data_IF_969038023217
#
_entry.id   IF_969038023217
#
_cell.length_a   1.000
_cell.length_b   1.000
_cell.length_c   1.000
_cell.angle_alpha   90.00
_cell.angle_beta   90.00
_cell.angle_gamma   90.00
#
_symmetry.space_group_name_H-M   'P 1'
#
loop_
_entity.id
_entity.type
_entity.pdbx_description
1 polymer ?
#
# COMPACT_ATOMS: atom_id res chain seq x y z
N UNK A 1 -8.19 -4.80 -17.20
CA UNK A 1 -7.30 -3.00 -16.66
C UNK A 1 -8.53 -2.34 -16.51
N UNK A 2 -8.69 -2.05 -15.82
CA UNK A 2 -9.79 -0.79 -15.17
C UNK A 2 -9.19 0.66 -14.82
N UNK A 3 -9.92 1.95 -15.59
CA UNK A 3 -9.31 2.70 -15.91
C UNK A 3 -9.71 3.58 -14.56
N UNK A 4 -11.05 3.49 -13.89
CA UNK A 4 -11.83 4.29 -12.80
C UNK A 4 -10.88 3.81 -11.66
N UNK A 5 -9.97 3.44 -11.52
CA UNK A 5 -8.93 2.90 -10.04
C UNK A 5 -7.53 2.98 -10.13
N UNK A 6 -7.34 3.72 -11.73
CA UNK A 6 -5.80 3.49 -12.14
C UNK A 6 -5.02 4.91 -10.90
N UNK A 7 -5.92 5.99 -10.38
CA UNK A 7 -5.00 6.80 -9.51
C UNK A 7 -5.35 6.37 -7.98
N UNK A 8 -6.68 5.13 -7.53
CA UNK A 8 -6.94 5.09 -6.88
C UNK A 8 -5.15 3.98 -5.84
N UNK A 9 -4.74 4.53 -5.00
CA UNK A 9 -3.80 3.68 -4.53
C UNK A 9 -4.34 3.05 -3.36
N UNK A 10 -3.15 1.59 -3.63
CA UNK A 10 -3.07 0.22 -3.18
C UNK A 10 -2.24 -0.26 -2.14
N UNK A 11 -2.78 -0.65 -1.37
CA UNK A 11 -1.85 -1.00 0.08
C UNK A 11 -2.10 -2.07 0.24
N UNK A 12 -1.28 -3.01 0.04
CA UNK A 12 -0.82 -4.94 0.12
C UNK A 12 -0.41 -5.03 1.79
N UNK A 13 -1.14 -5.46 2.38
CA UNK A 13 -1.53 -6.38 3.32
C UNK A 13 -0.65 -7.90 3.63
N UNK A 14 0.46 -8.45 3.79
CA UNK A 14 0.70 -9.33 3.94
C UNK A 14 1.58 -10.13 4.96
N UNK A 15 1.34 -11.79 5.20
CA UNK A 15 1.56 -12.29 6.11
C UNK A 15 3.16 -13.01 5.73
N UNK A 16 3.78 -12.71 4.70
CA UNK A 16 5.07 -13.67 4.70
C UNK A 16 6.27 -12.78 4.23
N UNK A 17 7.01 -12.91 5.11
CA UNK A 17 8.30 -11.75 5.25
C UNK A 17 8.86 -12.45 3.66
N UNK A 18 8.46 -12.78 2.94
CA UNK A 18 9.31 -12.92 1.35
C UNK A 18 9.82 -11.73 1.06
N UNK A 19 10.75 -11.47 0.66
CA UNK A 19 11.13 -10.37 -0.52
C UNK A 19 10.79 -9.83 -1.62
N UNK A 20 10.34 -11.34 -2.27
CA UNK A 20 9.61 -11.66 -3.08
C UNK A 20 8.36 -11.02 -3.20
N UNK A 21 7.39 -10.70 -2.63
CA UNK A 21 6.21 -10.10 -2.40
C UNK A 21 6.24 -8.64 -2.54
N UNK A 22 7.41 -8.23 -2.10
CA UNK A 22 7.65 -6.72 -1.98
C UNK A 22 8.11 -6.34 -3.47
N UNK A 23 9.41 -6.99 -4.18
CA UNK A 23 9.54 -7.03 -5.35
C UNK A 23 9.06 -6.96 -6.61
N UNK A 24 7.76 -7.97 -6.81
CA UNK A 24 6.92 -8.15 -7.51
C UNK A 24 5.31 -7.69 -7.04
N UNK A 25 5.14 -6.71 -6.26
CA UNK A 25 4.34 -5.91 -5.68
C UNK A 25 4.33 -4.56 -6.38
N UNK A 26 5.86 -4.00 -6.47
CA UNK A 26 6.02 -2.94 -7.22
C UNK A 26 6.43 -2.84 -8.38
N UNK A 27 6.21 -4.06 -8.86
CA UNK A 27 6.36 -4.44 -10.55
C UNK A 27 4.73 -4.71 -11.16
N UNK A 28 3.62 -4.80 -9.96
CA UNK A 28 2.11 -5.06 -10.16
C UNK A 28 1.69 -3.95 -9.93
N UNK A 29 2.33 -2.92 -9.20
CA UNK A 29 2.15 -1.81 -9.21
C UNK A 29 0.65 -1.02 -8.12
N UNK A 30 1.20 -1.64 -6.98
CA UNK A 30 0.77 -1.47 -5.84
C UNK A 30 1.85 -0.48 -5.27
N UNK A 31 1.30 0.40 -4.65
CA UNK A 31 1.78 1.83 -4.10
C UNK A 31 2.60 1.66 -2.75
N UNK A 32 2.29 0.56 -2.15
CA UNK A 32 2.78 0.13 -0.70
C UNK A 32 2.36 -1.27 -0.10
N UNK A 33 3.50 -1.96 0.52
CA UNK A 33 2.91 -2.97 1.09
C UNK A 33 3.97 -2.51 2.56
N UNK A 34 2.71 -3.68 3.64
CA UNK A 34 2.88 -3.82 4.80
C UNK A 34 2.99 -5.22 5.29
N UNK A 35 4.01 -5.55 6.02
CA UNK A 35 3.94 -6.88 6.40
C UNK A 35 3.17 -6.99 7.71
N UNK A 36 2.60 -8.34 8.24
CA UNK A 36 2.35 -8.41 9.09
C UNK A 36 3.00 -9.32 10.11
N UNK A 37 2.86 -9.05 11.43
CA UNK A 37 1.70 -8.23 11.99
C UNK A 37 2.27 -6.64 12.35
N UNK A 38 1.42 -5.81 11.92
CA UNK A 38 2.08 -4.15 12.04
C UNK A 38 1.23 -3.71 13.39
N UNK A 39 1.99 -2.31 13.87
CA UNK A 39 0.95 -1.86 14.91
C UNK A 39 -0.14 -1.19 13.68
N UNK A 40 -1.29 -0.45 15.04
CA UNK A 40 -1.98 0.50 14.47
C UNK A 40 -1.78 1.70 13.94
N UNK A 41 -0.68 2.71 14.56
CA UNK A 41 0.48 3.59 14.10
C UNK A 41 1.12 3.46 12.90
N UNK A 42 1.44 2.23 12.44
CA UNK A 42 1.79 2.08 11.36
C UNK A 42 0.91 1.77 9.98
N UNK A 43 0.09 1.38 10.27
CA UNK A 43 -0.80 1.11 9.06
C UNK A 43 -1.92 2.49 9.21
N UNK A 44 -1.97 3.79 10.58
CA UNK A 44 -2.86 4.72 10.20
C UNK A 44 -1.69 6.07 9.43
N UNK A 45 -0.48 5.48 9.66
CA UNK A 45 0.82 6.74 8.71
C UNK A 45 0.93 6.06 7.29
N UNK A 46 1.01 4.90 6.81
CA UNK A 46 1.10 4.49 5.73
C UNK A 46 -0.51 5.28 5.25
N UNK A 47 -1.39 4.78 5.45
CA UNK A 47 -3.13 5.88 5.46
C UNK A 47 -2.83 6.67 4.92
N UNK A 48 -2.13 7.46 5.71
CA UNK A 48 -1.89 9.02 5.73
C UNK A 48 -0.99 9.89 4.85
N UNK A 49 0.14 8.84 4.04
CA UNK A 49 0.80 8.91 3.32
C UNK A 49 0.68 9.08 1.63
N UNK A 50 -0.79 8.35 1.91
CA UNK A 50 -1.43 7.76 0.29
C UNK A 50 -2.43 8.17 0.32
N UNK A 51 -3.79 8.82 0.94
CA UNK A 51 -4.62 9.46 1.21
C UNK A 51 -4.19 11.19 0.72
N UNK A 52 -5.10 12.16 -0.35
CA UNK A 52 -4.19 13.05 -0.27
C UNK A 52 -4.49 14.25 0.58
N UNK A 53 -4.21 14.60 1.32
CA UNK A 53 -4.88 15.90 2.41
C UNK A 53 -5.84 16.65 1.23
N UNK A 54 -7.08 17.03 1.59
CA UNK A 54 -8.09 17.40 1.17
C UNK A 54 -7.51 19.05 0.85
N UNK A 55 -7.24 19.31 -0.03
CA UNK A 55 -6.25 20.91 -0.09
C UNK A 55 -7.65 21.71 0.41
N UNK A 56 -7.08 22.69 1.80
CA UNK A 56 -7.93 23.47 2.60
C UNK A 56 -7.78 24.99 1.56
#
# INVERSE_FOLDING_TARGET
>A
NNSSFKSTPVIMLSSKDGLFDKAKGRIVGSDQYLTKPFSKDELLNTIRQYVPQAEQ
#
